data_IF_493320236123
#
_entry.id   IF_493320236123
#
_cell.length_a   1.000
_cell.length_b   1.000
_cell.length_c   1.000
_cell.angle_alpha   90.00
_cell.angle_beta   90.00
_cell.angle_gamma   90.00
#
_symmetry.space_group_name_H-M   'P 1'
#
loop_
_entity.id
_entity.type
_entity.pdbx_description
1 polymer ?
#
# COMPACT_ATOMS: atom_id res chain seq x y z
N UNK A 1 -9.05 -17.88 -2.00
CA UNK A 1 -8.52 -16.65 -1.20
C UNK A 1 -8.75 -15.22 -1.44
N UNK A 2 -9.72 -14.23 -1.40
CA UNK A 2 -9.49 -13.18 -2.44
C UNK A 2 -8.70 -12.26 -1.34
N UNK A 3 -7.91 -11.37 -1.99
CA UNK A 3 -7.11 -10.62 -1.41
C UNK A 3 -7.54 -8.94 -1.46
N UNK A 4 -7.47 -8.09 -0.88
CA UNK A 4 -7.91 -6.65 -0.54
C UNK A 4 -6.41 -5.93 -1.11
N UNK A 5 -6.55 -4.84 -2.05
CA UNK A 5 -5.94 -3.83 -2.23
C UNK A 5 -6.53 -2.51 -1.94
N UNK A 6 -5.33 -1.59 -1.54
CA UNK A 6 -5.90 -0.20 -1.43
C UNK A 6 -5.00 0.49 -2.30
N UNK A 7 -5.17 1.48 -3.35
CA UNK A 7 -4.65 2.67 -3.82
C UNK A 7 -5.04 3.92 -3.16
N UNK A 8 -4.22 3.90 -2.37
CA UNK A 8 -4.37 5.30 -1.05
C UNK A 8 -3.97 6.99 -2.12
N UNK A 9 -4.81 7.73 -1.51
CA UNK A 9 -4.52 9.01 -1.91
C UNK A 9 -4.71 9.61 -3.70
N UNK A 10 -5.70 8.67 -4.18
CA UNK A 10 -6.13 8.80 -5.50
C UNK A 10 -7.07 9.88 -5.81
N UNK A 11 -6.62 11.77 -5.40
CA UNK A 11 -7.26 12.34 -4.93
C UNK A 11 -8.42 12.97 -6.50
N UNK A 12 -8.10 12.59 -7.37
CA UNK A 12 -8.32 13.11 -8.80
C UNK A 12 -9.27 11.86 -9.10
N UNK A 13 -9.47 10.49 -8.87
CA UNK A 13 -10.24 9.34 -9.40
C UNK A 13 -9.57 8.86 -10.95
N UNK A 14 -8.05 9.22 -10.71
CA UNK A 14 -7.70 8.99 -11.73
C UNK A 14 -6.92 7.61 -12.02
N UNK A 15 -6.44 6.70 -10.69
CA UNK A 15 -5.56 5.78 -11.14
C UNK A 15 -6.21 4.16 -11.60
N UNK A 16 -7.37 4.56 -11.65
CA UNK A 16 -8.53 3.49 -12.12
C UNK A 16 -8.15 2.71 -13.79
N UNK A 17 -7.33 4.40 -14.35
CA UNK A 17 -7.41 4.49 -15.99
C UNK A 17 -5.53 4.22 -16.02
N UNK A 18 -4.96 3.76 -15.09
CA UNK A 18 -3.85 3.91 -15.67
C UNK A 18 -2.67 1.99 -15.26
N UNK A 19 -3.87 1.23 -15.11
CA UNK A 19 -3.15 -0.04 -15.20
C UNK A 19 -4.96 -1.24 -15.60
N UNK A 20 -4.26 -2.55 -16.32
CA UNK A 20 -5.32 -3.18 -16.21
C UNK A 20 -5.59 -4.04 -15.00
N UNK A 21 -6.49 -3.32 -13.97
CA UNK A 21 -6.99 -3.77 -13.07
C UNK A 21 -7.49 -5.13 -12.59
N UNK A 22 -8.56 -5.43 -13.78
CA UNK A 22 -9.02 -6.81 -14.23
C UNK A 22 -8.57 -7.79 -13.74
N UNK A 23 -6.97 -7.94 -14.30
CA UNK A 23 -6.18 -8.59 -14.87
C UNK A 23 -5.75 -9.10 -12.79
N UNK A 24 -5.69 -8.61 -11.72
CA UNK A 24 -5.69 -8.70 -10.22
C UNK A 24 -6.88 -8.89 -10.27
N UNK A 25 -8.14 -8.88 -10.79
CA UNK A 25 -9.41 -9.63 -10.02
C UNK A 25 -9.26 -10.94 -10.86
N UNK A 26 -8.82 -11.34 -11.95
CA UNK A 26 -8.98 -12.76 -12.08
C UNK A 26 -8.04 -13.29 -11.37
N UNK A 27 -7.13 -12.97 -10.68
CA UNK A 27 -5.93 -13.94 -9.45
C UNK A 27 -6.81 -13.85 -8.09
N UNK A 28 -7.95 -13.16 -8.10
CA UNK A 28 -8.70 -13.13 -7.03
C UNK A 28 -7.93 -11.96 -5.41
N UNK A 29 -7.64 -11.03 -6.55
CA UNK A 29 -7.36 -9.13 -5.73
C UNK A 29 -8.47 -8.67 -6.42
N UNK A 30 -8.89 -8.15 -4.98
CA UNK A 30 -10.00 -6.64 -5.18
C UNK A 30 -9.36 -5.59 -5.12
N UNK A 31 -9.17 -4.78 -5.61
CA UNK A 31 -8.83 -3.42 -5.80
C UNK A 31 -9.92 -2.26 -5.47
N UNK A 32 -9.70 -1.89 -4.60
CA UNK A 32 -9.78 -0.80 -4.01
C UNK A 32 -9.36 0.82 -3.95
N UNK A 33 -10.14 1.93 -4.52
CA UNK A 33 -9.49 3.46 -4.79
C UNK A 33 -9.86 4.27 -3.74
N UNK A 34 -9.34 4.88 -2.58
CA UNK A 34 -9.47 5.30 -1.75
C UNK A 34 -8.77 6.82 -2.24
N UNK A 35 -9.73 7.69 -2.68
CA UNK A 35 -10.12 9.09 -3.16
C UNK A 35 -10.06 10.47 -2.37
N UNK A 36 -9.90 10.04 -0.77
CA UNK A 36 -10.14 10.74 0.23
C UNK A 36 -8.99 11.18 1.49
N UNK A 37 -8.74 12.22 2.00
CA UNK A 37 -6.96 11.66 2.72
C UNK A 37 -7.79 11.25 3.97
N UNK A 38 -7.11 9.85 4.27
CA UNK A 38 -6.84 9.22 5.18
C UNK A 38 -6.91 9.63 6.51
N UNK A 39 -6.55 10.81 6.78
CA UNK A 39 -6.55 11.24 8.13
C UNK A 39 -5.60 11.52 8.85
N UNK A 40 -5.49 11.65 10.40
CA UNK A 40 -4.22 10.98 11.56
C UNK A 40 -4.21 9.58 11.26
N UNK A 41 -3.09 9.03 12.16
CA UNK A 41 -2.52 7.47 12.32
C UNK A 41 -3.68 6.50 12.51
N UNK A 42 -4.67 6.59 13.28
CA UNK A 42 -6.20 6.25 13.73
C UNK A 42 -6.90 5.74 12.39
N UNK A 43 -7.07 6.81 11.79
CA UNK A 43 -8.22 7.18 11.22
C UNK A 43 -7.60 6.03 10.33
N UNK A 44 -6.03 6.23 9.34
CA UNK A 44 -5.49 5.02 9.04
C UNK A 44 -5.46 4.16 8.89
N UNK A 45 -5.22 3.47 10.27
CA UNK A 45 -5.45 2.36 10.52
C UNK A 45 -7.19 1.80 10.73
N UNK A 46 -7.80 2.70 10.88
CA UNK A 46 -9.01 2.03 10.72
C UNK A 46 -9.58 1.74 8.92
N UNK A 47 -9.03 2.65 8.58
CA UNK A 47 -10.06 2.84 6.94
C UNK A 47 -9.26 1.57 6.14
N UNK A 48 -7.68 1.12 6.68
CA UNK A 48 -7.02 0.37 6.12
C UNK A 48 -6.93 -1.23 6.43
N UNK A 49 -7.83 -1.20 7.26
CA UNK A 49 -8.32 -2.45 8.13
C UNK A 49 -8.66 -3.69 7.14
N UNK A 50 -8.11 -4.61 7.15
CA UNK A 50 -8.69 -6.04 6.59
C UNK A 50 -7.95 -5.45 5.06
N UNK A 51 -7.02 -4.76 4.51
CA UNK A 51 -6.44 -4.61 3.03
C UNK A 51 -4.92 -5.55 3.63
N UNK A 52 -4.50 -6.41 2.60
CA UNK A 52 -3.42 -7.09 2.42
C UNK A 52 -2.25 -6.54 2.04
N UNK A 53 -2.85 -6.09 1.08
CA UNK A 53 -1.74 -4.79 0.21
C UNK A 53 -2.57 -3.13 0.35
N UNK A 54 -1.42 -2.76 0.01
CA UNK A 54 -1.50 -1.25 -0.01
C UNK A 54 -0.49 -0.52 -1.12
N UNK A 55 -0.76 0.49 -1.61
CA UNK A 55 -0.25 0.98 -2.39
C UNK A 55 0.05 2.56 -2.37
N UNK A 56 0.86 2.85 -1.00
CA UNK A 56 1.10 4.65 -1.03
C UNK A 56 1.73 5.03 -2.08
N UNK A 57 1.03 6.65 -2.22
CA UNK A 57 1.27 6.93 -2.94
C UNK A 57 2.41 8.64 -2.97
N UNK A 58 3.55 8.43 -2.78
CA UNK A 58 4.78 9.10 -2.15
C UNK A 58 4.57 8.98 -0.58
N UNK A 59 5.16 10.47 0.16
CA UNK A 59 4.73 10.58 1.58
C UNK A 59 3.57 11.23 1.91
N UNK A 60 2.50 10.82 0.84
CA UNK A 60 1.01 11.32 1.25
C UNK A 60 0.58 11.11 2.08
N UNK A 61 0.79 9.50 2.64
CA UNK A 61 0.38 8.99 3.85
C UNK A 61 1.17 8.68 4.38
N UNK A 62 1.47 9.81 5.97
CA UNK A 62 2.84 8.45 6.83
C UNK A 62 2.35 6.76 7.32
N UNK A 63 3.55 5.87 7.62
CA UNK A 63 3.39 4.56 8.15
C UNK A 63 4.64 4.79 8.74
N UNK A 64 4.59 5.18 9.91
CA UNK A 64 5.32 5.08 11.42
C UNK A 64 5.17 3.64 11.68
N UNK A 65 5.91 3.17 12.93
CA UNK A 65 6.15 2.14 13.13
C UNK A 65 5.09 1.63 13.55
N UNK A 66 4.08 2.21 14.84
CA UNK A 66 2.68 2.43 15.30
C UNK A 66 1.99 1.77 14.14
N UNK A 67 1.63 2.43 13.05
CA UNK A 67 0.53 2.48 12.00
C UNK A 67 0.72 0.95 11.62
N UNK A 68 2.43 0.56 11.10
CA UNK A 68 2.34 -0.51 10.63
C UNK A 68 2.10 -2.13 11.81
N UNK A 69 2.38 -1.71 12.87
CA UNK A 69 2.13 -2.79 13.79
C UNK A 69 0.87 -3.38 14.49
N UNK A 70 -0.24 -1.92 14.16
CA UNK A 70 -1.65 -1.80 14.17
C UNK A 70 -1.99 -2.80 12.95
N UNK A 71 -1.65 -3.07 12.13
CA UNK A 71 -1.95 -3.95 11.00
C UNK A 71 -1.49 -5.10 10.28
N UNK A 72 -1.93 -6.11 11.03
CA UNK A 72 -1.49 -7.43 11.04
C UNK A 72 -1.67 -8.29 9.63
N UNK A 73 -2.63 -7.45 9.37
CA UNK A 73 -3.01 -8.20 7.65
C UNK A 73 -2.68 -7.58 6.58
N UNK A 74 -0.97 -6.83 6.49
CA UNK A 74 -0.75 -5.90 5.69
C UNK A 74 0.45 -7.03 5.40
N UNK A 75 0.94 -7.82 4.18
CA UNK A 75 1.50 -8.13 3.61
C UNK A 75 2.47 -7.20 2.38
N UNK A 76 1.94 -6.78 2.03
CA UNK A 76 2.84 -5.34 0.83
C UNK A 76 2.59 -4.30 1.11
N UNK A 77 3.47 -3.51 1.40
CA UNK A 77 3.45 -2.03 1.40
C UNK A 77 4.18 -1.56 -0.12
N UNK A 78 3.59 -1.17 -1.02
CA UNK A 78 4.21 -0.23 -2.53
C UNK A 78 4.06 1.10 -2.43
N UNK A 79 5.31 1.67 -2.53
CA UNK A 79 5.08 3.13 -2.76
C UNK A 79 5.70 3.63 -4.01
N UNK A 80 5.66 5.00 -4.59
CA UNK A 80 6.15 5.54 -5.79
C UNK A 80 7.19 6.07 -5.40
N UNK A 81 8.41 6.18 -5.83
CA UNK A 81 9.15 7.02 -5.99
C UNK A 81 10.19 6.03 -5.10
N UNK A 82 12.16 6.43 -5.14
CA UNK A 82 12.87 5.69 -4.59
C UNK A 82 12.88 5.97 -3.06
N UNK A 83 12.52 6.99 -2.34
CA UNK A 83 12.72 7.05 -1.35
C UNK A 83 11.39 7.58 -0.70
N UNK A 84 11.15 7.04 0.57
CA UNK A 84 9.79 7.43 1.24
C UNK A 84 10.09 7.51 2.57
N UNK A 85 10.60 8.76 3.09
CA UNK A 85 10.80 8.97 4.66
C UNK A 85 9.84 9.00 5.52
N UNK A 86 8.28 8.77 5.03
CA UNK A 86 7.31 8.73 5.65
C UNK A 86 7.24 7.34 6.45
N UNK A 87 7.77 6.20 5.46
CA UNK A 87 8.03 5.05 5.98
C UNK A 87 8.50 4.47 7.14
N UNK A 88 8.63 3.89 8.15
CA UNK A 88 9.57 3.11 8.95
C UNK A 88 9.31 1.67 9.19
N UNK A 89 10.11 1.07 8.48
CA UNK A 89 9.66 -0.24 8.34
C UNK A 89 11.48 -0.99 9.86
N UNK A 90 12.27 0.06 10.28
CA UNK A 90 12.91 -0.58 11.38
C UNK A 90 13.64 -1.84 10.43
N UNK A 91 14.68 -2.24 11.20
CA UNK A 91 15.13 -3.89 10.97
C UNK A 91 14.46 -5.13 10.94
N UNK A 92 13.39 -5.00 11.28
CA UNK A 92 12.46 -5.94 11.88
C UNK A 92 10.74 -5.99 10.82
N UNK A 93 10.88 -5.10 9.72
CA UNK A 93 9.39 -4.78 8.84
C UNK A 93 8.77 -6.79 8.48
N UNK A 94 7.49 -6.88 9.63
CA UNK A 94 6.82 -7.97 8.77
C UNK A 94 6.18 -7.91 7.43
N UNK A 95 5.96 -6.50 6.87
CA UNK A 95 5.45 -6.09 6.03
C UNK A 95 6.19 -6.36 4.74
N UNK A 96 6.55 -6.92 3.46
CA UNK A 96 7.25 -6.73 2.14
C UNK A 96 6.79 -5.69 1.62
N UNK A 97 8.10 -4.38 1.27
CA UNK A 97 8.13 -3.27 1.01
C UNK A 97 8.54 -2.84 -0.34
N UNK A 98 8.14 -2.69 -1.15
CA UNK A 98 8.27 -2.48 -3.01
C UNK A 98 8.16 -1.03 -3.09
N UNK A 99 9.78 -0.26 -3.75
CA UNK A 99 9.56 0.97 -4.25
C UNK A 99 9.63 1.12 -5.71
N UNK A 100 9.08 1.77 -6.25
CA UNK A 100 9.31 2.08 -7.97
C UNK A 100 10.37 2.74 -7.66
N UNK A 101 11.18 2.56 -9.07
CA UNK A 101 12.38 3.56 -9.70
C UNK A 101 12.11 3.34 -11.64
N UNK A 102 12.48 4.30 -12.10
CA UNK A 102 12.27 4.16 -13.14
C UNK A 102 10.89 3.19 -14.50
N UNK A 103 9.78 2.92 -13.06
CA UNK A 103 8.95 1.79 -14.17
C UNK A 103 8.92 0.83 -13.33
N UNK A 104 9.97 0.68 -12.56
CA UNK A 104 10.33 -0.99 -11.99
C UNK A 104 9.73 -0.87 -10.65
N UNK A 105 9.67 -1.90 -10.30
CA UNK A 105 9.59 -2.14 -8.61
C UNK A 105 10.74 -2.70 -7.85
N UNK A 106 11.33 -1.98 -7.05
CA UNK A 106 12.87 -2.92 -6.16
C UNK A 106 12.81 -2.65 -4.77
N UNK A 107 13.58 -3.23 -4.21
CA UNK A 107 13.24 -3.75 -2.28
C UNK A 107 12.67 -5.19 -2.47
N UNK A 108 12.31 -5.27 -0.68
CA UNK A 108 12.13 -6.42 -0.40
C UNK A 108 10.50 -7.01 -0.51
N UNK A 109 10.45 -7.08 -1.98
CA UNK A 109 9.34 -7.39 -2.56
C UNK A 109 8.95 -9.03 -2.14
N UNK A 110 10.01 -9.61 -1.78
CA UNK A 110 9.56 -11.00 -1.71
C UNK A 110 9.68 -11.52 -0.10
N UNK A 111 8.12 -11.74 0.18
CA UNK A 111 8.22 -12.67 1.68
C UNK A 111 7.18 -13.39 0.71
N UNK A 112 7.00 -14.93 0.59
CA UNK A 112 6.38 -15.83 0.10
C UNK A 112 5.02 -15.78 0.81
N UNK A 113 3.46 -15.47 0.09
CA UNK A 113 2.27 -15.33 0.94
C UNK A 113 1.92 -16.86 1.34
#
# INVERSE_FOLDING_TARGET
MVRRLAILDDYQCVAAGFAPWHELEDIGIETTFLTAHLGGEDAVVERLRGFEIEVAMRERTPFPRDVLERQPDLRLLVTTGMRNAAIDLGGGARVGHCRERDGRLTGACAKPW
#
